data_IF_188589213732
#
_entry.id   IF_188589213732
#
_cell.length_a   1.000
_cell.length_b   1.000
_cell.length_c   1.000
_cell.angle_alpha   90.00
_cell.angle_beta   90.00
_cell.angle_gamma   90.00
#
_symmetry.space_group_name_H-M   'P 1'
#
loop_
_entity.id
_entity.type
_entity.pdbx_description
1 polymer ?
#
# COMPACT_ATOMS: atom_id res chain seq x y z
N UNK A 1 60.12 -15.52 13.03
CA UNK A 1 58.68 -15.29 13.12
C UNK A 1 58.76 -13.84 12.92
N UNK A 2 57.47 -13.33 12.06
CA UNK A 2 56.90 -12.27 12.34
C UNK A 2 55.82 -11.79 13.32
N UNK A 3 55.85 -11.16 13.50
CA UNK A 3 55.01 -10.48 14.42
C UNK A 3 53.38 -10.31 14.15
N UNK A 4 52.43 -11.58 14.36
CA UNK A 4 51.82 -11.59 14.50
C UNK A 4 50.52 -10.81 15.35
N UNK A 5 51.47 -9.59 16.39
CA UNK A 5 50.77 -9.12 16.96
C UNK A 5 50.61 -7.53 16.52
N UNK A 6 51.27 -7.37 15.44
CA UNK A 6 51.23 -6.48 14.19
C UNK A 6 49.87 -6.59 13.56
N UNK A 7 49.39 -8.00 13.14
CA UNK A 7 48.15 -8.10 12.26
C UNK A 7 47.36 -7.37 13.06
N UNK A 8 46.90 -6.09 12.28
CA UNK A 8 45.34 -5.66 12.65
C UNK A 8 43.94 -5.99 12.11
N UNK A 9 43.87 -6.95 13.79
CA UNK A 9 42.21 -7.47 13.40
C UNK A 9 41.19 -7.11 13.75
N UNK A 10 40.50 -6.67 12.40
CA UNK A 10 39.09 -6.10 12.48
C UNK A 10 38.13 -7.01 12.48
N UNK A 11 37.33 -6.02 12.91
CA UNK A 11 35.38 -7.37 12.18
C UNK A 11 35.23 -6.46 11.03
N UNK A 12 34.53 -6.75 10.92
CA UNK A 12 34.43 -6.64 9.21
C UNK A 12 33.71 -5.37 9.11
N UNK A 13 33.01 -4.82 9.91
CA UNK A 13 32.55 -3.57 9.97
C UNK A 13 33.98 -2.45 9.86
N UNK A 14 34.45 -2.62 11.14
CA UNK A 14 36.31 -1.53 10.97
C UNK A 14 36.54 -2.18 9.59
N UNK A 15 36.60 -3.23 9.23
CA UNK A 15 37.90 -3.30 7.92
C UNK A 15 37.02 -2.23 6.71
N UNK A 16 35.70 -2.51 6.70
CA UNK A 16 34.77 -1.75 5.55
C UNK A 16 35.00 -0.11 5.83
N UNK A 17 34.81 0.29 7.30
CA UNK A 17 35.34 1.84 7.64
C UNK A 17 36.83 2.44 7.39
N UNK A 18 37.72 1.10 7.34
CA UNK A 18 38.86 1.71 7.21
C UNK A 18 39.10 1.94 5.76
N UNK A 19 38.38 0.54 5.06
CA UNK A 19 38.61 0.80 3.72
C UNK A 19 37.98 2.57 2.92
N UNK A 20 37.07 2.56 3.39
CA UNK A 20 36.25 3.57 3.26
C UNK A 20 37.07 4.73 3.29
N UNK A 21 37.57 5.26 4.70
CA UNK A 21 38.91 6.00 5.06
C UNK A 21 39.75 6.26 3.99
N UNK A 22 40.59 4.40 3.38
CA UNK A 22 41.44 5.14 3.15
C UNK A 22 41.59 5.21 1.65
N UNK A 23 40.42 4.78 0.84
CA UNK A 23 39.28 5.72 -0.38
C UNK A 23 39.39 6.64 -0.38
N UNK A 24 39.51 7.60 0.51
CA UNK A 24 39.11 9.69 0.45
C UNK A 24 37.91 9.63 0.84
N UNK A 25 37.11 8.78 0.99
CA UNK A 25 35.44 8.97 0.61
C UNK A 25 34.85 9.79 1.44
N UNK A 26 35.87 9.75 2.84
CA UNK A 26 35.00 10.84 3.71
C UNK A 26 35.36 12.26 2.98
N UNK A 27 36.03 12.49 2.20
CA UNK A 27 36.65 14.25 1.79
C UNK A 27 35.28 14.45 0.80
N UNK A 28 34.81 13.53 0.61
CA UNK A 28 33.55 13.72 -0.54
C UNK A 28 32.45 14.06 0.06
N UNK A 29 31.94 12.65 0.57
CA UNK A 29 30.75 12.62 1.56
C UNK A 29 30.88 12.63 3.13
N UNK A 30 31.27 13.62 3.82
CA UNK A 30 31.47 13.62 5.45
C UNK A 30 32.09 12.10 5.89
N UNK A 31 32.35 12.31 7.19
CA UNK A 31 32.77 11.42 7.80
C UNK A 31 31.49 9.92 8.02
N UNK A 32 31.97 8.87 7.60
CA UNK A 32 30.79 8.09 7.59
C UNK A 32 30.80 7.62 8.92
N UNK A 33 29.56 7.86 9.05
CA UNK A 33 29.08 6.91 10.47
C UNK A 33 28.48 5.61 10.08
N UNK A 34 28.57 4.35 10.80
CA UNK A 34 27.98 3.14 11.09
C UNK A 34 26.91 3.52 12.00
N UNK A 35 25.75 3.46 10.61
CA UNK A 35 24.42 3.13 11.14
C UNK A 35 23.89 1.87 11.90
N UNK A 36 24.11 1.62 12.67
CA UNK A 36 23.58 0.01 13.67
C UNK A 36 22.48 -0.33 12.97
N UNK A 37 21.74 0.03 12.79
CA UNK A 37 19.82 -0.38 12.17
C UNK A 37 19.39 0.59 11.01
N UNK A 38 19.34 0.22 9.76
CA UNK A 38 19.23 0.87 8.78
C UNK A 38 17.67 1.30 8.71
N UNK A 39 17.08 0.90 9.31
CA UNK A 39 15.53 0.67 9.98
C UNK A 39 15.25 2.39 10.16
N UNK A 40 16.44 3.22 11.11
CA UNK A 40 16.23 4.70 11.66
C UNK A 40 16.77 5.30 10.48
N UNK A 41 16.97 5.37 9.33
CA UNK A 41 16.87 6.24 8.92
C UNK A 41 15.82 5.92 7.42
N UNK A 42 14.63 5.32 7.49
CA UNK A 42 13.61 4.78 7.09
C UNK A 42 12.95 5.24 6.63
N UNK A 43 12.57 6.12 7.93
CA UNK A 43 11.79 6.99 7.99
C UNK A 43 12.06 8.61 7.15
N UNK A 44 12.54 8.85 7.51
CA UNK A 44 13.37 10.07 6.92
C UNK A 44 13.27 9.97 5.58
N UNK A 45 14.16 9.02 4.99
CA UNK A 45 14.52 8.60 3.63
C UNK A 45 12.68 8.71 2.69
N UNK A 46 12.02 7.81 3.52
CA UNK A 46 11.10 7.91 3.16
C UNK A 46 9.70 9.52 3.14
N UNK A 47 9.73 10.03 4.13
CA UNK A 47 9.37 11.43 4.27
C UNK A 47 9.92 12.37 2.79
N UNK A 48 11.13 12.00 2.51
CA UNK A 48 11.70 13.29 1.38
C UNK A 48 11.29 12.66 0.43
N UNK A 49 11.43 10.90 0.22
CA UNK A 49 10.84 10.51 -1.32
C UNK A 49 9.57 10.60 -1.15
N UNK A 50 8.66 10.60 -0.06
CA UNK A 50 6.88 11.33 -0.43
C UNK A 50 7.08 12.15 -0.54
N UNK A 51 7.46 13.61 -0.06
CA UNK A 51 7.38 14.35 -0.83
C UNK A 51 8.10 15.22 -2.19
N UNK A 52 9.33 14.44 -2.42
CA UNK A 52 9.25 14.72 -4.09
C UNK A 52 8.53 13.76 -4.86
N UNK A 53 7.64 12.59 -4.83
CA UNK A 53 6.42 12.20 -5.13
C UNK A 53 5.47 13.06 -5.27
N UNK A 54 5.08 13.38 -3.93
CA UNK A 54 3.78 14.29 -4.04
C UNK A 54 3.62 15.75 -4.96
N UNK A 55 4.93 16.18 -5.10
CA UNK A 55 5.24 17.16 -6.08
C UNK A 55 4.95 17.11 -7.60
N UNK A 56 4.71 16.20 -7.79
CA UNK A 56 4.11 15.53 -9.00
C UNK A 56 2.77 15.43 -8.84
N UNK A 57 1.92 16.63 -9.30
CA UNK A 57 0.44 16.74 -9.25
C UNK A 57 -0.18 14.68 -9.70
N UNK A 58 0.04 14.23 -11.24
CA UNK A 58 -0.34 13.30 -11.61
C UNK A 58 -0.06 12.13 -10.38
N UNK A 59 0.99 11.99 -9.87
CA UNK A 59 1.66 10.93 -8.49
C UNK A 59 0.73 10.96 -7.59
N UNK A 60 0.55 12.27 -7.30
CA UNK A 60 0.07 12.79 -5.79
C UNK A 60 -1.16 12.51 -6.29
N UNK A 61 -1.96 12.42 -7.44
CA UNK A 61 -3.85 11.77 -7.36
C UNK A 61 -3.50 10.55 -7.38
N UNK A 62 -2.92 10.04 -7.58
CA UNK A 62 -2.53 8.29 -7.99
C UNK A 62 -2.26 7.91 -6.55
N UNK A 63 -1.76 8.72 -6.00
CA UNK A 63 -1.64 8.37 -4.33
C UNK A 63 -3.01 8.35 -3.62
N UNK A 64 -3.72 9.39 -3.99
CA UNK A 64 -4.84 9.59 -3.72
C UNK A 64 -6.25 8.76 -4.09
N UNK A 65 -5.81 7.84 -4.97
CA UNK A 65 -6.96 7.04 -5.77
C UNK A 65 -6.29 5.92 -4.93
N UNK A 66 -5.34 5.48 -4.67
CA UNK A 66 -4.90 4.34 -4.31
C UNK A 66 -5.35 3.40 -2.94
N UNK A 67 -5.37 4.78 -2.22
CA UNK A 67 -5.08 4.89 -0.78
C UNK A 67 -3.93 4.34 0.00
N UNK A 68 -2.43 4.62 -0.73
CA UNK A 68 -1.13 3.96 -0.10
C UNK A 68 -0.68 5.21 0.65
N UNK A 69 -0.31 4.46 1.54
CA UNK A 69 0.30 5.92 2.80
C UNK A 69 1.91 5.18 2.83
N UNK A 70 2.10 6.35 3.52
CA UNK A 70 3.80 6.12 4.16
C UNK A 70 4.17 4.95 5.00
N UNK A 71 3.25 4.76 5.82
CA UNK A 71 3.28 3.28 6.42
C UNK A 71 3.30 2.30 5.78
N UNK A 72 2.32 2.26 4.91
CA UNK A 72 2.05 0.96 4.24
C UNK A 72 3.56 1.00 3.31
N UNK A 73 4.08 1.85 2.56
CA UNK A 73 5.49 1.34 1.86
C UNK A 73 6.63 1.15 3.20
N UNK A 74 6.40 1.95 3.90
CA UNK A 74 7.59 1.44 5.41
C UNK A 74 7.36 -0.26 5.77
N UNK A 75 6.26 -0.23 6.23
CA UNK A 75 6.44 -1.13 6.44
C UNK A 75 6.84 -2.83 5.26
N UNK A 76 6.34 -2.16 4.35
CA UNK A 76 6.85 -3.12 2.89
C UNK A 76 8.08 -3.18 2.99
N UNK A 77 8.83 -2.10 2.61
CA UNK A 77 10.45 -1.79 2.55
C UNK A 77 10.94 -2.65 3.95
N UNK A 78 10.55 -2.84 5.29
CA UNK A 78 10.92 -3.27 6.31
C UNK A 78 11.21 -4.84 6.24
N UNK A 79 9.68 -5.33 5.56
CA UNK A 79 9.66 -7.12 5.18
C UNK A 79 11.16 -7.14 4.12
N UNK A 80 11.62 -6.04 3.23
CA UNK A 80 12.57 -6.51 1.76
C UNK A 80 13.97 -6.48 2.77
N UNK A 81 13.73 -5.71 3.66
CA UNK A 81 15.59 -5.28 4.30
C UNK A 81 15.75 -6.82 5.34
N UNK A 82 14.76 -7.29 6.03
CA UNK A 82 15.05 -8.50 6.71
C UNK A 82 15.07 -9.43 5.37
N UNK A 83 14.80 -9.54 4.61
CA UNK A 83 14.72 -10.69 3.01
C UNK A 83 15.30 -10.38 2.16
N UNK A 84 16.33 -10.00 1.74
CA UNK A 84 17.46 -9.53 0.54
C UNK A 84 16.89 -10.26 -0.43
N UNK A 85 16.66 -11.61 -0.27
CA UNK A 85 16.80 -12.36 -1.61
C UNK A 85 14.95 -12.32 -2.22
N UNK A 86 14.37 -11.67 -1.52
CA UNK A 86 12.94 -11.26 -2.48
C UNK A 86 13.39 -10.50 -3.35
N UNK A 87 12.91 -10.50 -4.39
CA UNK A 87 13.33 -9.58 -6.05
C UNK A 87 11.13 -8.62 -5.78
N UNK A 88 11.57 -7.81 -5.94
CA UNK A 88 10.72 -7.04 -6.67
C UNK A 88 10.11 -7.03 -7.75
N UNK A 89 9.09 -7.37 -8.29
CA UNK A 89 8.67 -7.66 -9.49
C UNK A 89 8.25 -6.32 -10.18
N UNK A 90 8.94 -5.64 -10.59
CA UNK A 90 8.43 -4.04 -11.08
C UNK A 90 8.13 -4.37 -12.29
N UNK A 91 7.21 -5.22 -13.17
CA UNK A 91 6.97 -5.30 -14.36
C UNK A 91 5.65 -4.51 -14.27
N UNK A 92 6.01 -3.09 -14.60
CA UNK A 92 5.32 -1.66 -14.79
C UNK A 92 3.95 -2.16 -15.50
N UNK A 93 2.57 -2.54 -14.57
CA UNK A 93 1.55 -2.33 -15.62
C UNK A 93 1.22 -0.64 -15.18
N UNK A 94 0.90 -0.46 -16.65
CA UNK A 94 0.58 1.35 -16.54
C UNK A 94 -0.54 1.82 -16.22
N UNK A 95 -0.30 2.45 -14.74
CA UNK A 95 -1.14 2.97 -14.31
C UNK A 95 -1.92 4.16 -15.23
N UNK A 96 -2.75 4.34 -15.56
CA UNK A 96 -3.72 5.48 -15.95
C UNK A 96 -4.54 6.39 -15.55
N UNK A 97 -3.88 7.25 -14.77
CA UNK A 97 -4.72 8.01 -14.06
C UNK A 97 -6.10 8.21 -14.24
N UNK A 98 -6.11 8.58 -16.11
CA UNK A 98 -7.74 9.02 -16.33
C UNK A 98 -8.63 7.89 -16.71
N UNK A 99 -7.89 7.05 -17.22
CA UNK A 99 -9.17 5.80 -16.80
C UNK A 99 -9.41 5.58 -14.64
N UNK A 100 -8.64 5.57 -14.07
CA UNK A 100 -9.10 5.55 -13.00
C UNK A 100 -9.87 6.89 -12.22
N UNK A 101 -9.84 7.64 -13.16
CA UNK A 101 -11.11 8.89 -13.02
C UNK A 101 -12.36 8.33 -13.73
N UNK A 102 -12.33 7.92 -14.79
CA UNK A 102 -13.43 7.56 -15.22
C UNK A 102 -14.35 6.54 -15.13
N UNK A 103 -13.09 5.31 -14.56
CA UNK A 103 -13.75 4.62 -13.60
C UNK A 103 -14.61 4.98 -12.52
N UNK A 104 -14.04 5.61 -11.26
CA UNK A 104 -14.74 6.27 -10.47
C UNK A 104 -16.51 7.31 -10.58
N UNK A 105 -15.96 7.68 -12.04
CA UNK A 105 -17.51 8.85 -12.35
C UNK A 105 -18.61 7.72 -13.26
N UNK A 106 -17.82 6.83 -13.50
CA UNK A 106 -19.00 5.79 -13.67
C UNK A 106 -19.50 4.69 -12.61
N UNK A 107 -18.63 4.16 -11.59
CA UNK A 107 -19.20 3.80 -10.37
C UNK A 107 -20.43 5.00 -9.48
N UNK A 108 -19.89 6.28 -9.64
CA UNK A 108 -20.59 7.25 -9.43
C UNK A 108 -21.62 7.09 -9.90
N UNK A 109 -22.28 7.39 -11.14
CA UNK A 109 -23.27 6.98 -12.20
C UNK A 109 -24.26 6.20 -11.83
N UNK A 110 -23.44 4.97 -11.45
CA UNK A 110 -24.22 3.66 -11.22
C UNK A 110 -25.11 3.93 -9.78
N UNK A 111 -24.25 4.51 -8.89
CA UNK A 111 -24.46 4.54 -7.40
C UNK A 111 -25.85 5.51 -7.36
N UNK A 112 -25.50 6.82 -8.08
CA UNK A 112 -26.82 7.70 -8.09
C UNK A 112 -27.94 7.12 -9.22
N UNK A 113 -28.02 6.28 -9.84
CA UNK A 113 -28.67 5.39 -10.41
C UNK A 113 -29.81 4.57 -9.59
N UNK A 114 -28.95 3.72 -8.69
CA UNK A 114 -29.56 2.48 -8.19
C UNK A 114 -29.25 2.54 -6.87
N UNK A 115 -28.81 3.67 -6.02
CA UNK A 115 -28.19 3.08 -4.25
C UNK A 115 -29.00 2.28 -3.64
N UNK A 116 -30.84 2.67 -3.84
CA UNK A 116 -31.23 1.59 -2.97
C UNK A 116 -31.28 0.55 -3.15
N UNK A 117 -31.49 -0.09 -4.26
CA UNK A 117 -30.95 -1.32 -5.08
C UNK A 117 -29.67 -2.14 -4.70
N UNK A 118 -28.36 -1.38 -4.76
CA UNK A 118 -27.21 -1.81 -3.95
C UNK A 118 -27.06 -1.53 -2.40
N UNK A 119 -27.92 -1.12 -1.75
CA UNK A 119 -27.79 -1.08 0.00
C UNK A 119 -28.43 -2.14 -0.17
N UNK A 120 -29.44 -2.45 -0.46
CA UNK A 120 -30.79 -3.23 -0.02
C UNK A 120 -29.85 -4.83 -0.50
N UNK A 121 -29.01 -5.11 -1.82
CA UNK A 121 -28.57 -6.21 -2.39
C UNK A 121 -27.91 -6.71 -1.25
N UNK A 122 -27.01 -5.82 -0.57
CA UNK A 122 -25.52 -6.17 -0.05
C UNK A 122 -26.55 -6.72 1.47
N UNK A 123 -27.52 -5.47 1.97
CA UNK A 123 -27.94 -5.92 3.37
C UNK A 123 -28.73 -6.79 3.51
N UNK A 124 -29.36 -7.59 2.35
CA UNK A 124 -30.38 -8.64 2.50
C UNK A 124 -29.45 -9.95 2.12
N UNK A 125 -28.37 -10.07 1.27
CA UNK A 125 -27.14 -10.79 1.76
C UNK A 125 -27.18 -11.67 2.78
N UNK A 126 -27.68 -12.86 2.91
CA UNK A 126 -27.38 -13.55 3.94
C UNK A 126 -26.70 -14.61 4.19
N UNK A 127 -25.67 -14.86 2.86
CA UNK A 127 -24.69 -15.43 2.67
C UNK A 127 -23.31 -14.43 3.71
N UNK A 128 -23.29 -13.54 3.53
CA UNK A 128 -22.04 -12.89 4.30
C UNK A 128 -22.47 -12.83 5.94
N UNK A 129 -20.64 -13.25 6.39
CA UNK A 129 -20.35 -13.36 7.45
C UNK A 129 -20.56 -12.11 8.33
N UNK A 130 -21.34 -11.71 9.43
CA UNK A 130 -21.52 -10.79 10.11
C UNK A 130 -20.35 -10.63 11.01
N UNK A 131 -19.59 -11.46 11.35
CA UNK A 131 -18.35 -11.54 12.32
C UNK A 131 -17.69 -10.26 12.36
N UNK A 132 -17.01 -10.17 13.68
CA UNK A 132 -16.33 -9.07 13.84
C UNK A 132 -14.98 -8.28 13.41
N UNK A 133 -14.46 -10.04 12.53
CA UNK A 133 -13.43 -9.62 11.38
C UNK A 133 -14.07 -9.58 10.02
N UNK A 134 -15.37 -9.33 9.88
CA UNK A 134 -15.84 -9.29 8.51
C UNK A 134 -16.79 -8.66 7.83
N UNK A 135 -18.64 -8.68 8.06
CA UNK A 135 -18.84 -7.28 7.91
C UNK A 135 -19.89 -6.79 9.46
N UNK A 136 -19.29 -7.19 10.44
CA UNK A 136 -20.32 -6.51 11.34
C UNK A 136 -20.55 -5.18 11.17
N UNK A 137 -19.19 -4.51 10.94
CA UNK A 137 -19.73 -2.91 10.16
C UNK A 137 -20.15 -2.23 9.04
N UNK A 138 -20.90 -3.19 7.93
CA UNK A 138 -21.43 -3.22 6.70
C UNK A 138 -21.88 -1.88 7.06
N UNK A 139 -22.24 -1.29 7.61
CA UNK A 139 -23.34 0.69 7.51
C UNK A 139 -22.01 1.24 7.11
N UNK A 140 -20.81 1.17 8.18
CA UNK A 140 -20.04 1.89 7.95
C UNK A 140 -18.91 2.13 7.00
N UNK A 141 -18.85 0.87 6.08
CA UNK A 141 -18.51 0.36 4.99
C UNK A 141 -19.09 0.95 3.64
N UNK A 142 -20.52 1.11 3.89
CA UNK A 142 -21.32 1.90 2.85
C UNK A 142 -21.14 3.42 2.87
N UNK A 143 -21.37 3.93 4.34
CA UNK A 143 -20.97 4.95 4.22
C UNK A 143 -19.90 5.65 4.05
N UNK A 144 -18.75 4.77 4.17
CA UNK A 144 -17.19 5.37 3.80
C UNK A 144 -17.21 5.37 2.42
N UNK A 145 -17.41 4.11 1.53
CA UNK A 145 -18.00 4.16 -0.15
C UNK A 145 -18.79 5.60 -0.40
N UNK A 146 -20.14 5.61 -0.08
CA UNK A 146 -20.52 7.11 -1.12
C UNK A 146 -19.74 8.33 -0.43
N UNK A 147 -18.73 8.21 0.62
CA UNK A 147 -18.35 9.68 1.26
C UNK A 147 -17.38 9.48 -0.29
N UNK A 148 -16.40 8.26 -0.24
CA UNK A 148 -15.37 8.35 -1.60
C UNK A 148 -15.91 8.75 -2.82
N UNK A 149 -17.21 7.94 -3.50
CA UNK A 149 -17.77 8.31 -4.47
C UNK A 149 -18.21 9.49 -4.22
N UNK A 150 -18.87 10.25 -3.54
CA UNK A 150 -19.51 11.61 -3.64
C UNK A 150 -18.57 13.00 -3.36
N UNK A 151 -17.34 12.61 -2.69
CA UNK A 151 -16.38 13.50 -2.43
C UNK A 151 -15.12 13.08 -2.76
N UNK A 152 -14.01 13.83 -2.65
CA UNK A 152 -12.82 14.10 -2.87
C UNK A 152 -12.17 13.01 -1.90
N UNK A 153 -12.79 12.99 -0.80
CA UNK A 153 -11.88 11.87 0.00
C UNK A 153 -11.25 11.02 -0.41
N UNK A 154 -9.82 10.48 0.35
CA UNK A 154 -8.85 9.33 -0.06
C UNK A 154 -10.03 7.82 -0.34
N UNK A 155 -9.39 7.22 -1.01
CA UNK A 155 -10.03 5.17 -0.77
C UNK A 155 -9.75 4.66 0.75
N UNK A 156 -10.61 4.00 1.24
CA UNK A 156 -9.77 3.18 2.31
C UNK A 156 -9.66 1.86 2.42
N UNK A 157 -9.12 0.98 3.04
CA UNK A 157 -9.31 0.03 2.48
C UNK A 157 -10.39 -1.01 3.00
N UNK A 158 -11.36 -0.03 4.08
CA UNK A 158 -12.67 -1.03 4.10
C UNK A 158 -12.92 -0.93 2.64
N UNK A 159 -13.34 0.03 1.62
CA UNK A 159 -14.17 0.35 0.57
C UNK A 159 -13.72 -1.54 -0.26
N UNK A 160 -12.52 -1.55 -0.49
CA UNK A 160 -12.26 -3.01 -1.04
C UNK A 160 -12.86 -4.23 -0.64
N UNK A 161 -13.50 -4.33 0.84
CA UNK A 161 -14.28 -5.37 1.18
C UNK A 161 -15.22 -5.42 0.22
N UNK A 162 -15.83 -4.42 -0.11
CA UNK A 162 -17.05 -4.74 -1.10
C UNK A 162 -16.79 -5.23 -2.63
N UNK A 163 -15.71 -5.65 -2.54
CA UNK A 163 -15.90 -6.26 -3.93
C UNK A 163 -16.10 -8.07 -3.53
N UNK A 164 -16.76 -8.43 -4.85
CA UNK A 164 -17.13 -10.07 -5.21
C UNK A 164 -16.40 -10.92 -4.28
N UNK A 165 -14.60 -10.24 -4.79
CA UNK A 165 -13.68 -11.63 -4.40
C UNK A 165 -13.35 -11.74 -3.06
N UNK A 166 -13.76 -10.61 -2.00
CA UNK A 166 -13.78 -10.35 -0.89
C UNK A 166 -15.06 -10.69 0.10
N UNK A 167 -16.86 -10.41 -1.13
CA UNK A 167 -17.51 -11.02 -0.29
C UNK A 167 -17.39 -12.77 -0.75
N UNK A 168 -16.76 -13.68 -1.56
CA UNK A 168 -16.35 -15.02 -1.81
C UNK A 168 -15.30 -15.56 -0.59
N UNK A 169 -14.50 -14.68 0.11
CA UNK A 169 -13.75 -14.95 1.10
C UNK A 169 -14.26 -15.34 2.50
N UNK A 170 -15.47 -14.70 2.56
CA UNK A 170 -16.64 -14.58 3.64
C UNK A 170 -17.49 -15.36 3.60
N UNK A 171 -17.77 -15.82 2.79
CA UNK A 171 -19.11 -16.33 2.70
C UNK A 171 -19.62 -17.84 3.17
N UNK A 172 -20.58 -17.47 3.87
CA UNK A 172 -20.84 -18.62 4.85
C UNK A 172 -21.16 -19.94 4.23
N UNK A 173 -21.26 -21.46 4.07
CA UNK A 173 -21.65 -22.14 3.38
C UNK A 173 -23.09 -22.19 3.27
N UNK A 174 -24.06 -21.44 3.68
CA UNK A 174 -25.08 -21.46 3.03
C UNK A 174 -25.98 -20.00 2.77
N UNK A 175 -26.16 -19.86 1.75
CA UNK A 175 -26.73 -18.29 1.57
C UNK A 175 -26.13 -17.65 -0.09
N UNK A 176 -26.65 -16.65 -0.06
CA UNK A 176 -26.59 -15.87 -1.41
C UNK A 176 -25.47 -14.76 -1.40
N UNK A 177 -24.83 -14.51 -1.94
CA UNK A 177 -23.94 -12.89 -2.13
C UNK A 177 -24.45 -12.20 -2.81
N UNK A 178 -24.38 -11.03 -2.67
CA UNK A 178 -24.27 -9.63 -3.51
C UNK A 178 -24.41 -10.03 -5.24
N UNK A 179 -25.32 -9.30 -5.85
CA UNK A 179 -25.15 -9.52 -7.54
C UNK A 179 -25.49 -8.25 -7.75
N UNK A 180 -25.67 -7.05 -7.17
CA UNK A 180 -25.44 -6.47 -8.42
C UNK A 180 -24.36 -5.76 -9.33
N UNK A 181 -24.57 -5.53 -10.36
CA UNK A 181 -23.52 -5.07 -11.14
C UNK A 181 -22.43 -3.96 -11.03
N UNK A 182 -23.05 -3.33 -10.12
CA UNK A 182 -22.04 -2.18 -9.26
C UNK A 182 -20.63 -2.88 -8.64
N UNK A 183 -21.01 -3.99 -7.97
CA UNK A 183 -20.08 -4.56 -7.47
C UNK A 183 -18.92 -5.58 -8.18
N UNK A 184 -19.51 -5.89 -9.53
CA UNK A 184 -18.21 -5.82 -10.13
C UNK A 184 -17.83 -4.63 -11.31
N UNK A 185 -18.46 -4.02 -10.98
CA UNK A 185 -17.53 -2.73 -11.73
C UNK A 185 -16.29 -1.87 -10.96
N UNK A 186 -16.78 -1.64 -9.03
CA UNK A 186 -16.13 -1.86 -8.56
C UNK A 186 -14.75 -2.78 -8.39
N UNK A 187 -14.73 -4.52 -8.15
CA UNK A 187 -14.24 -5.31 -8.28
C UNK A 187 -13.06 -4.49 -9.74
N UNK A 188 -13.67 -4.37 -11.29
CA UNK A 188 -13.05 -4.29 -12.50
C UNK A 188 -11.58 -2.68 -12.38
N UNK A 189 -12.40 -1.92 -11.47
CA UNK A 189 -11.90 -0.37 -10.90
C UNK A 189 -10.35 -0.68 -10.09
N UNK A 190 -10.53 -2.16 -9.43
CA UNK A 190 -8.79 -2.25 -8.16
C UNK A 190 -8.21 -2.89 -9.04
N UNK A 191 -8.64 -3.60 -10.14
CA UNK A 191 -8.38 -4.57 -10.84
C UNK A 191 -7.19 -4.03 -11.98
#
# INVERSE_FOLDING_TARGET
IRRFDESATFTIHGFCQRVLNEAQLPALLGEPDIVPDEREWLPGLLQEAWIRYCNDPLQAELLRLSAVTPEVIQRDIEVLLVKPYLHLDTKKKACDVDSLREGKISLRTLWNNDHEAIIKDVSEADGLSRAEKSYKYLDDIIEELKTWLLSDSSLTKAIRRLTPVEFDKHMKRKGSAPRHAFWEALQEWFD
#
